data_IF_363947412020
#
_entry.id   IF_363947412020
#
_cell.length_a   1.000
_cell.length_b   1.000
_cell.length_c   1.000
_cell.angle_alpha   90.00
_cell.angle_beta   90.00
_cell.angle_gamma   90.00
#
_symmetry.space_group_name_H-M   'P 1'
#
loop_
_entity.id
_entity.type
_entity.pdbx_description
1 polymer ?
#
# COMPACT_ATOMS: atom_id res chain seq x y z
N UNK A 1 17.08 -21.50 -48.21
CA UNK A 1 16.28 -21.82 -47.40
C UNK A 1 16.10 -20.28 -46.44
N UNK A 2 16.57 -19.08 -46.56
CA UNK A 2 16.28 -18.07 -46.00
C UNK A 2 15.30 -16.93 -46.67
N UNK A 3 15.00 -17.69 -47.99
CA UNK A 3 13.69 -17.12 -48.93
C UNK A 3 12.49 -17.03 -48.25
N UNK A 4 12.48 -18.78 -48.06
CA UNK A 4 11.31 -19.21 -47.64
C UNK A 4 10.70 -18.54 -46.14
N UNK A 5 11.54 -18.12 -45.44
CA UNK A 5 11.08 -17.48 -44.00
C UNK A 5 10.62 -16.28 -44.63
N UNK A 6 11.30 -15.67 -45.34
CA UNK A 6 10.98 -14.27 -45.57
C UNK A 6 10.01 -14.22 -46.47
N UNK A 7 9.00 -14.80 -46.86
CA UNK A 7 8.07 -15.10 -47.80
C UNK A 7 7.27 -15.38 -46.51
N UNK A 8 6.88 -16.28 -46.00
CA UNK A 8 6.05 -16.30 -44.60
C UNK A 8 5.84 -15.43 -44.18
N UNK A 9 7.32 -14.95 -43.18
CA UNK A 9 6.38 -13.37 -42.84
C UNK A 9 6.22 -12.41 -43.25
N UNK A 10 6.52 -12.25 -44.82
CA UNK A 10 5.61 -10.95 -45.50
C UNK A 10 3.85 -11.21 -45.71
N UNK A 11 3.60 -12.65 -46.33
CA UNK A 11 2.38 -12.95 -46.07
C UNK A 11 1.60 -13.00 -44.66
N UNK A 12 2.43 -13.55 -43.66
CA UNK A 12 1.53 -13.22 -42.04
C UNK A 12 1.62 -11.67 -42.24
N UNK A 13 2.51 -10.74 -42.74
CA UNK A 13 1.93 -9.14 -42.47
C UNK A 13 0.95 -8.53 -43.46
N UNK A 14 0.79 -9.64 -44.55
CA UNK A 14 -0.45 -8.88 -45.23
C UNK A 14 -1.69 -9.43 -45.22
N UNK A 15 -1.83 -11.25 -44.54
CA UNK A 15 -2.92 -11.43 -43.79
C UNK A 15 -3.21 -10.77 -42.28
N UNK A 16 -2.44 -10.05 -41.62
CA UNK A 16 -2.66 -9.24 -40.36
C UNK A 16 -2.98 -7.82 -41.14
N UNK A 17 -2.58 -7.09 -41.93
CA UNK A 17 -3.19 -6.07 -42.21
C UNK A 17 -4.35 -6.34 -42.74
N UNK A 18 -4.75 -6.92 -43.55
CA UNK A 18 -6.29 -7.06 -44.99
C UNK A 18 -7.02 -7.94 -43.12
N UNK A 19 -6.58 -8.21 -42.26
CA UNK A 19 -7.85 -8.69 -40.50
C UNK A 19 -7.76 -7.42 -40.48
N UNK A 20 -7.20 -6.71 -40.18
CA UNK A 20 -7.31 -5.39 -39.74
C UNK A 20 -8.17 -4.28 -40.69
N UNK A 21 -7.85 -4.87 -42.11
CA UNK A 21 -8.48 -3.83 -42.94
C UNK A 21 -9.94 -4.02 -43.16
N UNK A 22 -10.58 -5.06 -42.80
CA UNK A 22 -11.83 -5.96 -42.75
C UNK A 22 -12.28 -5.83 -41.20
N UNK A 23 -11.48 -5.79 -40.32
CA UNK A 23 -12.05 -5.29 -38.94
C UNK A 23 -12.11 -3.81 -38.64
N UNK A 24 -11.70 -2.68 -39.38
CA UNK A 24 -11.94 -1.41 -39.18
C UNK A 24 -13.40 -1.13 -39.73
N UNK A 25 -14.23 -1.72 -40.57
CA UNK A 25 -15.84 -1.42 -40.71
C UNK A 25 -16.18 -1.96 -39.04
N UNK A 26 -15.78 -3.20 -38.51
CA UNK A 26 -16.70 -3.67 -37.53
C UNK A 26 -16.16 -2.49 -36.14
N UNK A 27 -15.01 -1.50 -36.03
CA UNK A 27 -14.91 -0.96 -35.46
C UNK A 27 -16.32 0.30 -34.87
N UNK A 28 -17.30 0.19 -34.00
CA UNK A 28 -18.20 0.38 -33.29
C UNK A 28 -17.85 2.31 -33.36
N UNK A 29 -18.90 2.76 -34.25
CA UNK A 29 -18.72 4.34 -34.78
C UNK A 29 -20.02 4.99 -33.08
N UNK A 30 -18.68 5.30 -32.20
CA UNK A 30 -19.25 5.65 -31.15
C UNK A 30 -19.63 7.11 -31.27
N UNK A 31 -20.59 7.83 -30.99
CA UNK A 31 -21.34 9.19 -30.64
C UNK A 31 -20.04 9.97 -30.79
N UNK A 32 -19.90 11.29 -31.34
CA UNK A 32 -18.92 11.94 -31.39
C UNK A 32 -18.20 12.13 -29.28
N UNK A 33 -17.39 11.72 -28.91
CA UNK A 33 -17.35 12.02 -27.26
C UNK A 33 -16.26 13.07 -27.50
N UNK A 34 -15.80 14.06 -26.53
CA UNK A 34 -14.50 14.64 -26.15
C UNK A 34 -13.14 13.62 -26.44
N UNK A 35 -12.18 13.94 -26.59
CA UNK A 35 -11.12 13.47 -26.93
C UNK A 35 -10.50 13.44 -25.89
N UNK A 36 -10.15 11.80 -25.62
CA UNK A 36 -9.75 10.93 -24.25
C UNK A 36 -8.36 11.31 -24.10
N UNK A 37 -7.60 11.74 -23.28
CA UNK A 37 -6.00 11.77 -22.94
C UNK A 37 -5.51 9.80 -22.88
N UNK A 38 -4.28 9.97 -23.47
CA UNK A 38 -3.61 8.99 -23.77
C UNK A 38 -3.46 8.13 -22.37
N UNK A 39 -4.17 6.65 -22.18
CA UNK A 39 -3.98 5.89 -21.62
C UNK A 39 -5.30 6.37 -20.06
N UNK A 40 -5.42 7.74 -19.69
CA UNK A 40 -6.34 7.89 -18.89
C UNK A 40 -7.98 7.90 -19.42
N UNK A 41 -8.29 8.51 -20.61
CA UNK A 41 -9.40 8.45 -21.27
C UNK A 41 -9.57 9.80 -20.89
N UNK A 42 -11.23 8.99 -20.74
CA UNK A 42 -12.25 10.04 -20.24
C UNK A 42 -12.12 10.40 -18.40
N UNK A 43 -11.36 9.62 -17.79
CA UNK A 43 -11.38 9.07 -16.12
C UNK A 43 -11.33 10.85 -15.71
N UNK A 44 -10.57 11.59 -16.14
CA UNK A 44 -10.72 13.01 -15.52
C UNK A 44 -11.87 13.71 -15.73
N UNK A 45 -12.61 13.67 -16.49
CA UNK A 45 -14.41 13.90 -16.49
C UNK A 45 -15.47 13.26 -15.51
N UNK A 46 -14.62 12.37 -15.03
CA UNK A 46 -15.48 11.39 -14.67
C UNK A 46 -15.58 11.63 -12.88
N UNK A 47 -13.91 11.95 -12.63
CA UNK A 47 -13.80 12.11 -10.88
C UNK A 47 -14.83 12.50 -10.53
N UNK A 48 -15.06 13.63 -10.51
CA UNK A 48 -16.16 14.23 -9.48
C UNK A 48 -17.52 13.55 -9.20
N UNK A 49 -18.30 12.86 -10.68
CA UNK A 49 -19.22 12.05 -10.16
C UNK A 49 -19.11 10.39 -9.66
N UNK A 50 -17.53 9.99 -9.89
CA UNK A 50 -17.38 8.70 -8.76
C UNK A 50 -17.30 9.24 -7.76
N UNK A 51 -16.36 10.08 -7.37
CA UNK A 51 -15.70 10.21 -5.88
C UNK A 51 -16.63 11.13 -5.36
N UNK A 52 -17.62 12.23 -5.56
CA UNK A 52 -18.76 12.58 -5.04
C UNK A 52 -19.63 12.48 -4.74
N UNK A 53 -20.71 12.63 -6.35
CA UNK A 53 -22.02 12.53 -7.09
C UNK A 53 -22.74 11.07 -6.75
N UNK A 54 -21.84 9.98 -6.80
CA UNK A 54 -22.50 8.92 -6.66
C UNK A 54 -21.27 8.15 -5.83
N UNK A 55 -20.54 8.82 -4.83
CA UNK A 55 -19.12 8.00 -3.97
C UNK A 55 -19.52 6.78 -3.36
N UNK A 56 -21.33 6.95 -3.03
CA UNK A 56 -21.36 5.44 -2.10
C UNK A 56 -21.46 4.69 -2.60
N UNK A 57 -22.51 4.66 -4.25
CA UNK A 57 -22.31 3.53 -5.10
C UNK A 57 -21.41 3.01 -5.28
N UNK A 58 -20.12 3.85 -5.76
CA UNK A 58 -18.26 3.16 -5.95
C UNK A 58 -17.72 3.14 -4.81
N UNK A 59 -17.93 3.35 -3.77
CA UNK A 59 -17.43 2.90 -2.50
C UNK A 59 -17.17 1.62 -1.99
N UNK A 60 -17.61 0.39 -3.18
CA UNK A 60 -17.12 -0.55 -2.72
C UNK A 60 -15.36 -0.81 -3.56
N UNK A 61 -15.34 -2.03 -2.30
CA UNK A 61 -13.80 -2.61 -2.58
C UNK A 61 -14.29 -4.05 -2.74
N UNK A 62 -13.53 -4.05 -4.02
CA UNK A 62 -13.15 -5.69 -4.74
C UNK A 62 -12.58 -6.68 -3.89
N UNK A 63 -11.89 -7.54 -3.81
CA UNK A 63 -11.57 -8.79 -2.88
C UNK A 63 -10.00 -8.28 -3.52
N UNK A 64 -8.94 -8.48 -2.64
CA UNK A 64 -7.55 -8.21 -2.94
C UNK A 64 -7.17 -9.54 -1.85
N UNK A 65 -6.61 -10.48 -2.46
CA UNK A 65 -5.62 -11.69 -1.89
C UNK A 65 -4.87 -11.23 -1.75
N UNK A 66 -4.20 -10.27 -1.26
CA UNK A 66 -3.05 -9.90 -0.26
C UNK A 66 -3.53 -9.37 0.77
N UNK A 67 -4.87 -8.47 1.62
CA UNK A 67 -5.78 -8.08 2.29
C UNK A 67 -6.66 -8.99 3.11
N UNK A 68 -6.75 -10.49 1.87
CA UNK A 68 -7.26 -11.58 2.87
C UNK A 68 -6.36 -12.29 3.56
N UNK A 69 -5.32 -11.62 3.73
CA UNK A 69 -4.11 -12.90 4.32
C UNK A 69 -3.46 -11.86 5.50
N UNK A 70 -2.78 -10.72 4.94
CA UNK A 70 -2.15 -9.93 5.77
C UNK A 70 -3.34 -9.02 6.84
N UNK A 71 -4.38 -8.85 6.45
CA UNK A 71 -5.10 -7.83 6.96
C UNK A 71 -6.97 -8.38 7.65
N UNK A 72 -6.80 -9.44 7.84
CA UNK A 72 -7.87 -10.52 8.55
C UNK A 72 -8.91 -11.08 7.92
N UNK A 73 -8.84 -11.38 6.84
CA UNK A 73 -9.96 -11.68 5.82
C UNK A 73 -10.25 -9.89 5.25
N UNK A 74 -9.49 -9.10 4.88
CA UNK A 74 -9.97 -7.70 4.32
C UNK A 74 -10.98 -6.86 5.30
N UNK A 75 -10.37 -6.95 6.74
CA UNK A 75 -10.72 -6.11 7.71
C UNK A 75 -9.95 -4.81 8.35
N UNK A 76 -9.41 -3.44 6.92
CA UNK A 76 -8.46 -2.97 6.86
C UNK A 76 -9.40 -1.25 7.04
N UNK A 77 -9.04 -0.10 6.94
CA UNK A 77 -8.98 1.15 6.18
C UNK A 77 -8.70 1.47 4.73
N UNK A 78 -8.23 0.49 3.98
CA UNK A 78 -7.89 0.44 3.04
C UNK A 78 -8.93 -0.14 1.50
N UNK A 79 -8.81 -1.74 1.77
CA UNK A 79 -9.47 -2.69 1.29
C UNK A 79 -10.72 -3.47 1.71
N UNK A 80 -11.29 -2.95 3.31
CA UNK A 80 -12.63 -3.16 3.68
C UNK A 80 -13.41 -2.65 2.93
N UNK A 81 -14.80 -3.59 2.59
CA UNK A 81 -15.92 -3.11 2.07
C UNK A 81 -16.87 -2.12 2.82
N UNK A 82 -16.93 -1.27 2.11
CA UNK A 82 -17.99 -0.14 2.45
C UNK A 82 -19.66 -0.95 3.20
N UNK A 83 -19.57 -0.65 4.28
CA UNK A 83 -20.50 -0.86 5.38
C UNK A 83 -20.17 -0.04 6.66
N UNK A 84 -21.10 -0.63 7.91
CA UNK A 84 -20.65 -0.48 9.34
C UNK A 84 -19.32 -0.67 9.94
N UNK A 85 -18.67 -2.08 9.65
CA UNK A 85 -17.66 -1.63 9.97
C UNK A 85 -16.62 -0.79 9.36
N UNK A 86 -16.45 -0.41 8.24
CA UNK A 86 -15.43 0.74 7.68
C UNK A 86 -15.77 1.74 8.34
N UNK A 87 -17.06 1.92 7.91
CA UNK A 87 -17.43 3.55 8.46
C UNK A 87 -17.37 3.97 10.27
N UNK A 88 -17.77 2.93 10.87
CA UNK A 88 -17.24 3.09 12.97
C UNK A 88 -15.27 3.04 12.28
N UNK A 89 -14.77 2.18 12.09
CA UNK A 89 -13.26 2.16 12.14
C UNK A 89 -12.77 3.64 11.44
N UNK A 90 -13.54 4.22 10.25
CA UNK A 90 -12.73 5.81 9.95
C UNK A 90 -13.11 6.51 10.75
N UNK A 91 -14.75 6.64 11.04
CA UNK A 91 -14.72 7.57 12.36
C UNK A 91 -13.84 7.66 13.77
N UNK A 92 -13.42 5.82 14.23
CA UNK A 92 -12.80 6.14 15.23
C UNK A 92 -11.18 6.63 14.41
N UNK A 93 -10.61 6.32 13.61
CA UNK A 93 -9.28 7.22 13.39
C UNK A 93 -9.39 8.67 12.95
N UNK A 94 -10.60 8.55 12.41
CA UNK A 94 -10.38 10.24 12.09
C UNK A 94 -10.65 11.28 13.38
N UNK A 95 -11.63 10.69 14.24
CA UNK A 95 -11.62 11.21 15.25
C UNK A 95 -11.35 11.14 16.51
N UNK A 96 -10.65 10.08 16.99
CA UNK A 96 -9.59 10.02 18.07
C UNK A 96 -7.87 9.81 17.61
N UNK A 97 -7.93 9.23 16.52
CA UNK A 97 -6.17 9.09 16.20
C UNK A 97 -5.43 10.39 15.59
N UNK A 98 -6.00 10.58 14.36
CA UNK A 98 -5.92 11.71 13.21
C UNK A 98 -6.77 13.40 13.44
N UNK A 99 -6.95 13.65 14.43
CA UNK A 99 -7.61 14.61 14.30
C UNK A 99 -6.65 15.72 15.16
N UNK A 100 -6.69 17.00 14.95
CA UNK A 100 -5.60 18.26 15.05
C UNK A 100 -4.91 18.19 16.45
N UNK A 101 -5.81 17.64 17.54
CA UNK A 101 -5.23 17.77 18.95
C UNK A 101 -4.18 16.90 19.14
N UNK A 102 -4.65 15.42 18.81
CA UNK A 102 -4.11 14.08 18.59
C UNK A 102 -2.70 14.25 18.24
N UNK A 103 -2.89 14.92 16.37
CA UNK A 103 -1.04 15.59 15.45
C UNK A 103 -0.77 16.43 16.23
N UNK A 104 -1.32 17.44 17.41
CA UNK A 104 -0.09 18.44 17.87
C UNK A 104 0.02 17.67 19.23
N UNK A 105 -0.57 16.40 19.88
CA UNK A 105 0.14 16.06 20.91
C UNK A 105 1.79 15.46 20.64
N UNK A 106 2.00 15.30 19.16
CA UNK A 106 3.01 14.40 18.81
C UNK A 106 4.39 15.65 18.31
N UNK A 107 3.71 17.03 18.41
CA UNK A 107 4.59 17.98 17.91
C UNK A 107 5.96 17.77 18.01
N UNK A 108 6.10 17.65 19.78
CA UNK A 108 7.51 17.68 20.14
C UNK A 108 8.78 16.60 19.31
N UNK A 109 7.26 15.36 19.75
CA UNK A 109 8.51 14.31 18.83
C UNK A 109 9.24 14.72 17.74
N UNK A 110 7.82 15.00 16.85
CA UNK A 110 7.94 15.22 15.32
C UNK A 110 9.42 16.19 15.06
N UNK A 111 9.21 17.34 16.26
CA UNK A 111 10.12 18.64 15.85
C UNK A 111 11.78 17.44 16.04
N UNK A 112 11.92 16.77 17.27
CA UNK A 112 12.97 15.86 17.50
C UNK A 112 14.01 15.12 16.62
N UNK A 113 12.78 14.36 15.92
CA UNK A 113 13.30 13.52 15.05
C UNK A 113 14.02 14.22 13.34
N UNK A 114 13.00 15.85 13.50
CA UNK A 114 13.19 16.00 12.03
C UNK A 114 15.14 17.31 13.03
N UNK A 115 14.98 17.58 13.97
CA UNK A 115 15.93 17.84 14.49
C UNK A 115 17.17 16.82 14.71
N UNK A 116 17.48 15.79 14.62
CA UNK A 116 18.10 14.71 14.75
C UNK A 116 18.87 14.26 13.24
N UNK A 117 17.60 14.64 12.48
CA UNK A 117 17.82 14.37 10.86
C UNK A 117 18.91 15.74 10.46
N UNK A 118 18.62 16.91 10.97
CA UNK A 118 19.16 18.43 10.54
C UNK A 118 20.84 17.88 10.87
N UNK A 119 20.70 17.54 12.15
CA UNK A 119 22.04 17.29 12.95
C UNK A 119 22.73 16.36 11.97
N UNK A 120 22.47 15.32 11.38
CA UNK A 120 23.22 14.62 10.82
C UNK A 120 23.35 14.73 9.62
N UNK A 121 22.67 15.66 8.79
CA UNK A 121 22.65 16.06 7.69
C UNK A 121 23.76 17.35 8.11
N UNK A 122 24.18 18.26 8.57
CA UNK A 122 24.92 19.34 9.14
C UNK A 122 26.74 18.57 9.27
N UNK A 123 26.70 17.42 9.93
CA UNK A 123 28.01 16.57 10.05
C UNK A 123 28.19 16.32 8.59
N UNK A 124 27.57 15.61 7.73
CA UNK A 124 27.60 14.70 6.25
C UNK A 124 28.07 16.22 5.59
N UNK A 125 27.58 17.44 5.91
CA UNK A 125 27.97 18.47 5.22
C UNK A 125 29.68 19.10 4.90
N UNK A 126 29.47 18.96 6.42
CA UNK A 126 31.29 19.13 7.25
C UNK A 126 32.54 18.34 6.51
N UNK A 127 31.69 17.55 6.63
CA UNK A 127 33.36 16.03 5.69
C UNK A 127 32.47 16.22 4.30
N UNK A 128 31.99 17.16 4.02
CA UNK A 128 31.95 17.12 2.22
C UNK A 128 31.06 15.89 1.60
N UNK A 129 30.47 15.21 2.35
CA UNK A 129 30.09 13.68 1.67
C UNK A 129 28.48 13.64 1.03
N UNK A 130 28.78 13.21 -0.02
CA UNK A 130 27.13 13.38 -0.82
C UNK A 130 26.81 12.07 -0.35
N UNK A 131 25.00 12.78 0.25
CA UNK A 131 23.92 12.02 0.73
C UNK A 131 22.84 11.70 0.43
N UNK A 132 22.45 10.11 0.62
CA UNK A 132 20.95 10.65 -0.11
C UNK A 132 20.19 10.88 0.64
N UNK A 133 19.13 11.65 0.17
CA UNK A 133 18.44 12.08 0.99
C UNK A 133 17.10 11.39 0.86
N UNK A 134 16.73 10.54 -0.01
CA UNK A 134 15.75 9.55 -0.24
C UNK A 134 15.70 8.98 0.89
N UNK A 135 16.64 7.57 1.10
CA UNK A 135 16.82 7.49 2.19
C UNK A 135 16.64 7.79 3.47
N UNK A 136 17.23 8.88 3.91
CA UNK A 136 17.53 10.04 5.29
C UNK A 136 16.07 10.00 5.78
N UNK A 137 14.91 10.17 4.66
CA UNK A 137 13.80 10.71 4.59
C UNK A 137 12.89 9.54 4.82
N UNK A 138 13.20 8.91 3.76
CA UNK A 138 12.24 7.46 3.78
C UNK A 138 12.17 7.05 5.81
N UNK A 139 13.69 6.56 6.38
CA UNK A 139 14.02 6.52 7.85
C UNK A 139 13.41 7.39 8.58
N UNK A 140 13.41 8.67 8.56
CA UNK A 140 12.99 9.43 8.91
C UNK A 140 11.36 9.50 9.02
N UNK A 141 10.78 9.15 7.93
CA UNK A 141 9.12 8.90 8.15
C UNK A 141 8.96 7.21 8.39
N UNK A 142 9.37 6.47 8.55
CA UNK A 142 9.51 5.12 8.96
C UNK A 142 9.38 5.49 10.62
N UNK A 143 10.18 5.80 10.92
CA UNK A 143 10.66 6.25 12.48
C UNK A 143 9.46 7.46 13.12
N UNK A 144 9.26 8.30 12.76
CA UNK A 144 7.79 8.62 13.14
C UNK A 144 6.41 7.95 12.97
N UNK A 145 6.03 6.85 11.88
CA UNK A 145 5.29 6.34 11.90
C UNK A 145 5.43 5.36 13.27
N UNK A 146 6.57 5.02 13.47
CA UNK A 146 6.73 4.14 14.56
C UNK A 146 6.30 4.55 15.13
N UNK A 147 6.69 5.71 16.48
CA UNK A 147 6.80 6.45 17.17
C UNK A 147 5.29 6.50 17.26
N UNK A 148 4.80 7.28 16.67
CA UNK A 148 3.20 8.07 16.24
C UNK A 148 2.33 7.05 16.47
N UNK A 149 2.67 5.74 16.05
CA UNK A 149 1.37 4.56 15.85
C UNK A 149 1.85 3.69 16.74
N UNK A 150 2.92 3.27 17.11
CA UNK A 150 3.39 2.29 18.13
C UNK A 150 4.32 2.62 19.13
N UNK A 151 4.27 3.95 19.43
CA UNK A 151 4.41 4.66 20.82
C UNK A 151 6.59 4.23 21.04
N UNK A 152 6.89 3.43 20.17
CA UNK A 152 8.44 3.17 20.21
C UNK A 152 9.09 3.22 19.27
N UNK A 153 10.08 3.20 18.74
CA UNK A 153 11.31 2.92 17.23
C UNK A 153 11.32 1.33 17.73
N UNK A 154 11.63 1.03 16.35
CA UNK A 154 11.64 -0.07 15.88
C UNK A 154 13.00 -0.17 15.17
N UNK A 155 13.75 -1.35 15.38
CA UNK A 155 15.35 -1.35 14.98
C UNK A 155 14.93 -2.88 13.62
N UNK A 156 15.53 -2.64 12.65
CA UNK A 156 16.01 -3.78 11.94
C UNK A 156 15.82 -4.71 11.63
N UNK A 157 15.98 -5.00 13.65
CA UNK A 157 16.41 -6.64 14.45
C UNK A 157 15.11 -6.62 14.97
N UNK A 158 13.96 -5.96 14.91
CA UNK A 158 13.00 -5.82 15.97
C UNK A 158 11.56 -7.32 15.56
N UNK A 159 11.89 -6.87 14.09
CA UNK A 159 10.87 -7.64 13.52
C UNK A 159 10.79 -9.30 13.13
N UNK A 160 11.70 -9.99 12.37
CA UNK A 160 12.45 -11.03 12.25
C UNK A 160 13.89 -11.24 11.69
N UNK A 161 14.55 -11.99 11.89
CA UNK A 161 15.57 -12.21 11.20
C UNK A 161 16.00 -11.56 9.40
N UNK A 162 14.86 -11.24 8.78
CA UNK A 162 14.53 -10.58 7.39
C UNK A 162 15.39 -8.87 7.80
N UNK A 163 14.62 -8.46 8.73
CA UNK A 163 14.80 -6.80 9.23
C UNK A 163 13.15 -6.09 9.29
N UNK A 164 12.82 -5.33 9.58
CA UNK A 164 11.55 -4.83 9.79
C UNK A 164 11.68 -4.15 8.43
N UNK A 165 12.38 -3.51 7.98
CA UNK A 165 12.40 -2.69 6.44
C UNK A 165 12.34 -3.62 5.33
N UNK A 166 13.16 -4.84 5.56
CA UNK A 166 12.64 -5.88 4.30
C UNK A 166 11.21 -6.81 4.29
N UNK A 167 10.74 -6.58 5.46
CA UNK A 167 9.08 -7.14 5.55
C UNK A 167 8.37 -6.09 5.21
N UNK A 168 8.39 -4.86 5.33
CA UNK A 168 7.48 -3.92 5.12
C UNK A 168 7.91 -3.79 3.77
N UNK A 169 8.82 -3.58 3.34
CA UNK A 169 9.07 -3.56 1.71
C UNK A 169 8.74 -5.33 0.57
N UNK A 170 8.58 -6.47 1.82
CA UNK A 170 7.90 -7.25 1.08
C UNK A 170 6.58 -7.07 1.14
N UNK A 171 5.86 -7.00 1.87
CA UNK A 171 4.28 -7.08 1.88
C UNK A 171 3.72 -5.72 0.82
N UNK A 172 4.78 -4.37 0.87
CA UNK A 172 4.40 -3.54 -0.14
C UNK A 172 4.61 -3.81 -1.27
N UNK A 173 5.39 -4.78 -1.51
CA UNK A 173 5.91 -5.69 -3.44
C UNK A 173 4.41 -6.28 -3.54
N UNK A 174 4.46 -7.75 -2.51
CA UNK A 174 3.07 -8.20 -2.65
C UNK A 174 1.60 -7.40 -2.77
N UNK A 175 1.71 -6.61 -2.02
CA UNK A 175 -0.17 -6.10 -2.21
C UNK A 175 0.18 -5.08 -3.75
N UNK A 176 1.20 -4.38 -4.17
CA UNK A 176 1.49 -4.03 -5.11
C UNK A 176 1.14 -4.59 -6.57
N UNK A 177 1.90 -6.16 -6.35
CA UNK A 177 2.06 -6.97 -7.38
C UNK A 177 0.90 -7.34 -7.90
N UNK A 178 0.51 -7.49 -9.35
CA UNK A 178 -0.91 -8.16 -9.44
C UNK A 178 -0.99 -9.52 -9.68
N UNK A 179 -1.96 -9.98 -8.45
CA UNK A 179 -2.15 -11.68 -8.57
C UNK A 179 -3.13 -12.18 -9.29
N UNK A 180 -2.93 -13.36 -9.85
CA UNK A 180 -3.94 -14.02 -11.03
C UNK A 180 -4.67 -14.16 -10.62
N UNK A 181 -4.76 -14.52 -8.98
CA UNK A 181 -6.28 -14.42 -8.44
C UNK A 181 -7.51 -14.06 -8.00
N UNK A 182 -6.60 -12.27 -8.20
CA UNK A 182 -7.60 -11.36 -8.01
C UNK A 182 -8.42 -11.01 -9.09
N UNK A 183 -7.62 -11.90 -10.70
CA UNK A 183 -8.65 -11.37 -12.10
C UNK A 183 -9.26 -13.09 -12.19
N UNK A 184 -8.45 -13.79 -11.91
CA UNK A 184 -9.42 -15.13 -12.53
C UNK A 184 -9.35 -16.44 -11.38
N UNK A 185 -10.30 -15.94 -10.57
CA UNK A 185 -10.61 -16.62 -9.13
C UNK A 185 -10.57 -17.97 -9.47
N UNK A 186 -10.57 -19.00 -10.54
CA UNK A 186 -10.33 -20.45 -11.07
C UNK A 186 -8.98 -20.69 -10.71
N UNK A 187 -7.91 -19.93 -11.12
CA UNK A 187 -6.50 -20.55 -11.21
C UNK A 187 -6.40 -19.99 -9.57
N UNK A 188 -6.80 -19.48 -8.58
CA UNK A 188 -6.51 -19.50 -7.00
C UNK A 188 -6.19 -20.91 -6.37
N UNK A 189 -6.16 -22.17 -7.34
CA UNK A 189 -6.46 -23.51 -6.93
C UNK A 189 -4.95 -23.80 -6.42
N UNK A 190 -3.89 -23.48 -7.73
CA UNK A 190 -2.71 -23.54 -8.19
C UNK A 190 -1.79 -22.79 -7.47
N UNK A 191 -2.06 -21.45 -7.34
CA UNK A 191 -0.91 -20.74 -6.48
C UNK A 191 0.49 -20.68 -7.27
N UNK A 192 -0.14 -20.47 -9.15
CA UNK A 192 1.35 -20.35 -9.68
C UNK A 192 1.93 -19.30 -9.63
N UNK A 193 2.26 -18.38 -8.73
CA UNK A 193 3.22 -17.51 -8.33
C UNK A 193 3.58 -17.51 -7.05
N UNK A 194 2.83 -18.68 -6.59
CA UNK A 194 3.79 -18.60 -5.19
C UNK A 194 3.25 -17.25 -3.99
N UNK A 195 2.34 -17.14 -4.44
CA UNK A 195 1.99 -15.82 -3.66
C UNK A 195 1.19 -15.95 -2.46
N UNK A 196 0.45 -16.89 -2.18
CA UNK A 196 -0.48 -17.61 -1.05
C UNK A 196 0.79 -17.73 0.38
N UNK A 197 1.77 -18.76 -0.29
CA UNK A 197 2.71 -18.98 0.49
C UNK A 197 3.54 -17.55 1.00
N UNK A 198 3.90 -17.06 0.47
CA UNK A 198 4.65 -15.89 1.13
C UNK A 198 3.99 -15.11 1.64
N UNK A 199 2.19 -14.83 1.29
CA UNK A 199 1.27 -13.52 2.19
C UNK A 199 1.34 -14.64 3.59
N UNK A 200 0.67 -16.09 3.63
CA UNK A 200 0.83 -16.68 4.73
C UNK A 200 1.96 -16.67 5.56
N UNK A 201 3.30 -16.83 5.29
CA UNK A 201 4.49 -16.35 5.92
C UNK A 201 4.63 -14.89 6.41
N UNK A 202 4.65 -14.06 5.53
CA UNK A 202 4.45 -12.32 5.68
C UNK A 202 3.61 -12.45 6.91
N UNK A 203 2.15 -12.58 7.20
CA UNK A 203 0.86 -12.78 7.97
C UNK A 203 1.21 -13.26 9.25
N UNK A 204 2.09 -14.42 9.66
CA UNK A 204 2.58 -14.62 10.83
C UNK A 204 3.28 -14.14 11.39
N UNK A 205 4.52 -13.35 11.30
CA UNK A 205 5.59 -12.78 11.31
C UNK A 205 4.78 -11.31 11.36
N UNK A 206 4.22 -10.33 10.93
CA UNK A 206 3.19 -9.13 11.32
C UNK A 206 2.38 -9.69 12.57
N UNK A 207 1.50 -10.76 12.87
CA UNK A 207 1.02 -10.87 13.48
C UNK A 207 1.26 -10.77 14.71
N UNK A 208 2.12 -11.56 15.01
CA UNK A 208 3.90 -12.09 16.47
C UNK A 208 4.17 -10.30 16.62
N UNK A 209 4.64 -9.67 15.54
CA UNK A 209 5.11 -8.58 15.71
C UNK A 209 4.07 -7.12 16.54
N UNK A 210 2.81 -7.45 15.85
CA UNK A 210 1.66 -6.75 16.47
C UNK A 210 1.08 -7.10 17.91
N UNK A 211 1.23 -9.00 17.90
CA UNK A 211 0.89 -9.15 19.26
C UNK A 211 1.81 -8.36 20.28
N UNK A 212 2.85 -8.57 19.99
CA UNK A 212 4.11 -7.87 20.73
C UNK A 212 3.77 -6.48 21.31
N UNK A 213 3.54 -5.61 20.11
CA UNK A 213 3.18 -4.02 20.49
C UNK A 213 2.04 -4.20 21.41
N UNK A 214 1.27 -4.64 20.91
CA UNK A 214 -0.63 -4.68 22.09
C UNK A 214 0.08 -5.10 23.32
N UNK A 215 0.81 -6.05 23.62
CA UNK A 215 0.93 -6.94 24.96
C UNK A 215 2.03 -5.53 26.00
N UNK A 216 2.89 -5.27 24.98
CA UNK A 216 3.74 -4.11 25.52
C UNK A 216 3.07 -3.19 26.00
N UNK A 217 1.89 -2.55 25.42
CA UNK A 217 1.13 -1.29 25.93
C UNK A 217 -0.05 -1.68 26.82
N UNK A 218 -0.27 -2.49 26.77
CA UNK A 218 -1.25 -3.40 27.90
C UNK A 218 -0.60 -3.26 29.31
N UNK A 219 0.80 -3.87 29.44
CA UNK A 219 1.52 -3.99 29.97
C UNK A 219 1.74 -2.69 30.81
N UNK A 220 2.34 -2.16 29.81
CA UNK A 220 2.66 -0.47 30.35
C UNK A 220 1.61 0.34 31.10
N UNK A 221 0.46 0.19 30.77
CA UNK A 221 -0.59 0.84 31.15
C UNK A 221 -1.12 0.25 32.41
N UNK A 222 -0.76 -0.70 32.38
CA UNK A 222 -1.38 -1.64 34.07
C UNK A 222 -0.52 -0.92 35.11
N UNK A 223 0.88 -0.85 34.55
CA UNK A 223 1.73 0.01 35.16
C UNK A 223 1.77 1.24 35.87
N UNK A 224 1.58 2.13 35.11
CA UNK A 224 1.17 3.37 35.35
C UNK A 224 -0.08 3.75 35.95
N UNK A 225 -1.16 3.25 36.10
CA UNK A 225 -2.54 2.58 36.64
C UNK A 225 -2.30 2.17 37.72
N UNK A 226 -0.89 1.32 38.11
CA UNK A 226 -0.76 1.00 39.70
C UNK A 226 0.47 1.91 40.59
N UNK A 227 1.01 2.79 39.60
CA UNK A 227 1.69 3.97 40.56
C UNK A 227 0.81 4.96 40.31
N UNK A 228 -0.02 5.24 40.00
CA UNK A 228 -1.25 6.55 40.30
C UNK A 228 -1.92 6.07 41.08
N UNK A 229 -2.42 4.81 41.30
CA UNK A 229 -2.68 4.26 42.27
C UNK A 229 -2.01 4.48 43.73
N UNK A 230 -0.50 4.24 43.90
CA UNK A 230 0.31 4.11 44.85
C UNK A 230 0.70 5.44 45.64
N UNK A 231 0.70 6.69 44.74
CA UNK A 231 1.01 8.05 45.51
C UNK A 231 -0.03 8.37 46.11
N UNK A 232 0.16 8.63 47.21
CA UNK A 232 -0.96 9.54 47.86
C UNK A 232 -1.44 10.81 47.87
#
# INVERSE_FOLDING_TARGET
>A
MAYIWATTLIVGLLVYAFYELLNIKKRKRFPPGPKGLPILGHLHLLAEKFLKTYDHIFAGRPHHEASQYLDYGQKNLTFAKYGAYWRNMRKLCTVHLLNSHKMNSFRSMRKQEVELLIESLKEQAHDCVAVDLSAKITSLNANLTCLMVFGNKYMDEDLDKRGFKAVVQDVVHLAGTPNLRDFFPFLGVIDLQGFTRKLKDLSKVLDKFVERIIDDHVQSHDEKQAKDLSTP
#
